data_IF_826210805727
#
_entry.id   IF_826210805727
#
_cell.length_a   1.000
_cell.length_b   1.000
_cell.length_c   1.000
_cell.angle_alpha   90.00
_cell.angle_beta   90.00
_cell.angle_gamma   90.00
#
_symmetry.space_group_name_H-M   'P 1'
#
loop_
_entity.id
_entity.type
_entity.pdbx_description
1 polymer ?
#
# COMPACT_ATOMS: atom_id res chain seq x y z
N UNK A 1 -16.34 17.18 -49.93
CA UNK A 1 -16.26 16.07 -49.79
C UNK A 1 -16.19 15.56 -48.02
N UNK A 2 -17.03 15.43 -47.58
CA UNK A 2 -17.41 15.58 -45.77
C UNK A 2 -16.25 13.76 -45.67
N UNK A 3 -15.55 14.57 -44.45
CA UNK A 3 -14.03 13.83 -43.91
C UNK A 3 -14.78 12.44 -42.98
N UNK A 4 -14.34 11.90 -43.29
CA UNK A 4 -15.04 10.31 -42.07
C UNK A 4 -14.01 10.29 -41.18
N UNK A 5 -13.41 11.44 -40.89
CA UNK A 5 -12.74 11.74 -39.32
C UNK A 5 -13.18 11.38 -38.11
N UNK A 6 -14.94 12.02 -38.23
CA UNK A 6 -15.58 11.68 -37.06
C UNK A 6 -15.68 10.17 -36.55
N UNK A 7 -15.92 9.63 -37.41
CA UNK A 7 -15.97 8.10 -37.30
C UNK A 7 -14.97 7.42 -37.15
N UNK A 8 -13.84 7.83 -37.92
CA UNK A 8 -12.36 7.04 -37.33
C UNK A 8 -12.28 7.79 -35.93
N UNK A 9 -11.79 8.86 -35.86
CA UNK A 9 -12.03 9.39 -34.43
C UNK A 9 -12.37 8.80 -33.28
N UNK A 10 -14.04 8.73 -33.43
CA UNK A 10 -14.92 7.58 -32.50
C UNK A 10 -14.84 6.07 -32.25
N UNK A 11 -14.34 5.70 -33.31
CA UNK A 11 -13.52 4.19 -33.22
C UNK A 11 -11.92 4.13 -32.63
N UNK A 12 -11.24 5.03 -33.02
CA UNK A 12 -9.97 5.10 -32.21
C UNK A 12 -10.35 5.49 -30.60
N UNK A 13 -11.44 6.47 -30.19
CA UNK A 13 -11.25 7.34 -28.55
C UNK A 13 -11.93 5.71 -28.56
N UNK A 14 -13.13 4.73 -29.03
CA UNK A 14 -13.51 3.86 -28.04
C UNK A 14 -12.55 2.75 -27.77
N UNK A 15 -11.14 2.47 -29.10
CA UNK A 15 -10.69 1.68 -28.62
C UNK A 15 -9.64 1.90 -27.13
N UNK A 16 -9.61 2.97 -27.36
CA UNK A 16 -8.41 3.95 -25.77
C UNK A 16 -9.03 3.68 -24.66
N UNK A 17 -10.09 3.72 -24.78
CA UNK A 17 -11.47 3.24 -23.66
C UNK A 17 -11.33 2.15 -23.29
N UNK A 18 -11.21 1.16 -24.28
CA UNK A 18 -11.12 -0.37 -23.74
C UNK A 18 -9.97 -0.80 -23.33
N UNK A 19 -9.08 0.48 -23.81
CA UNK A 19 -7.28 -0.18 -23.24
C UNK A 19 -7.69 0.28 -21.75
N UNK A 20 -8.06 1.34 -21.33
CA UNK A 20 -7.92 2.01 -20.30
C UNK A 20 -8.40 0.71 -19.04
N UNK A 21 -9.98 0.65 -19.59
CA UNK A 21 -10.70 -0.72 -18.67
C UNK A 21 -9.68 -1.61 -18.13
N UNK A 22 -8.93 -2.40 -19.42
CA UNK A 22 -8.12 -3.19 -19.43
C UNK A 22 -7.18 -3.12 -18.62
N UNK A 23 -6.37 -2.10 -18.54
CA UNK A 23 -5.15 -1.57 -17.58
C UNK A 23 -5.56 -1.60 -16.15
N UNK A 24 -6.88 -1.25 -15.59
CA UNK A 24 -7.45 -1.06 -14.27
C UNK A 24 -7.61 -2.60 -14.01
N UNK A 25 -8.02 -3.29 -14.51
CA UNK A 25 -8.10 -4.63 -14.67
C UNK A 25 -7.14 -5.45 -14.05
N UNK A 26 -5.75 -4.90 -14.78
CA UNK A 26 -4.55 -5.55 -14.59
C UNK A 26 -3.89 -4.97 -13.20
N UNK A 27 -4.15 -3.82 -13.25
CA UNK A 27 -4.01 -3.65 -11.81
C UNK A 27 -4.68 -4.15 -10.52
N UNK A 28 -6.22 -3.93 -10.73
CA UNK A 28 -7.05 -5.19 -9.34
C UNK A 28 -6.25 -5.82 -9.34
N UNK A 29 -5.74 -6.92 -10.40
CA UNK A 29 -5.78 -8.17 -10.44
C UNK A 29 -4.06 -8.33 -9.94
N UNK A 30 -3.18 -7.37 -9.90
CA UNK A 30 -2.12 -7.20 -9.53
C UNK A 30 -1.76 -6.66 -8.17
N UNK A 31 -2.86 -6.06 -7.38
CA UNK A 31 -2.98 -6.29 -6.28
C UNK A 31 -3.45 -6.95 -5.23
N UNK A 32 -4.12 -8.02 -5.97
CA UNK A 32 -5.15 -9.26 -5.10
C UNK A 32 -3.83 -10.17 -4.58
N UNK A 33 -2.85 -9.97 -4.67
CA UNK A 33 -1.60 -11.14 -4.19
C UNK A 33 -0.53 -10.26 -3.41
N UNK A 34 -1.23 -9.13 -2.99
CA UNK A 34 -0.48 -8.09 -2.16
C UNK A 34 -0.92 -8.53 -0.37
N UNK A 35 0.25 -8.57 0.01
CA UNK A 35 -0.32 -9.48 1.42
C UNK A 35 0.53 -8.35 2.51
N UNK A 36 1.98 -7.84 1.97
CA UNK A 36 2.65 -6.95 2.94
C UNK A 36 2.56 -5.38 2.47
N UNK A 37 2.98 -4.44 3.14
CA UNK A 37 2.98 -3.11 3.01
C UNK A 37 4.03 -2.96 1.93
N UNK A 38 5.37 -3.72 2.32
CA UNK A 38 6.59 -3.51 1.03
C UNK A 38 6.10 -4.09 -0.04
N UNK A 39 5.44 -5.21 -0.30
CA UNK A 39 4.77 -5.55 -1.81
C UNK A 39 3.76 -4.28 -2.39
N UNK A 40 2.66 -3.89 -1.77
CA UNK A 40 1.78 -3.13 -2.02
C UNK A 40 2.69 -1.86 -2.42
N UNK A 41 3.74 -1.37 -1.49
CA UNK A 41 4.73 0.05 -2.24
C UNK A 41 5.32 -0.08 -3.56
N UNK A 42 6.07 -1.53 -3.76
CA UNK A 42 6.72 -1.73 -4.91
C UNK A 42 5.61 -1.78 -6.31
N UNK A 43 4.54 -2.25 -5.92
CA UNK A 43 3.09 -2.42 -7.14
C UNK A 43 2.71 -1.52 -6.86
N UNK A 44 2.15 -0.17 -6.27
CA UNK A 44 2.26 1.27 -6.10
C UNK A 44 3.34 2.08 -7.07
N UNK A 45 4.60 1.43 -6.60
CA UNK A 45 5.66 2.43 -7.73
C UNK A 45 5.66 1.98 -9.16
N UNK A 46 5.54 0.97 -9.23
CA UNK A 46 5.36 0.40 -10.44
C UNK A 46 4.31 1.25 -11.81
N UNK A 47 2.95 1.05 -10.79
CA UNK A 47 1.99 1.69 -11.48
C UNK A 47 2.08 3.23 -11.91
N UNK A 48 2.34 3.85 -10.56
CA UNK A 48 2.72 5.66 -10.14
C UNK A 48 3.34 5.63 -11.42
N UNK A 49 4.04 5.09 -12.14
CA UNK A 49 5.20 5.26 -13.22
C UNK A 49 4.28 5.38 -14.57
N UNK A 50 3.26 4.04 -14.61
CA UNK A 50 2.35 3.79 -16.14
C UNK A 50 1.28 4.50 -15.86
N UNK A 51 0.89 5.32 -15.12
CA UNK A 51 -0.34 6.14 -14.50
C UNK A 51 -0.41 7.57 -15.20
N UNK A 52 -0.18 7.60 -16.24
CA UNK A 52 -0.13 9.12 -16.83
C UNK A 52 -1.95 9.87 -17.60
N UNK A 53 -2.49 8.90 -17.48
CA UNK A 53 -4.41 9.35 -17.82
C UNK A 53 -4.79 9.32 -16.35
N UNK A 54 -5.91 9.89 -16.63
CA UNK A 54 -6.68 10.34 -15.41
C UNK A 54 -7.46 9.20 -14.67
N UNK A 55 -7.85 8.14 -15.77
CA UNK A 55 -8.43 6.96 -15.12
C UNK A 55 -7.98 5.58 -14.98
N UNK A 56 -6.62 6.16 -15.07
CA UNK A 56 -5.19 5.10 -14.47
C UNK A 56 -4.65 5.21 -12.90
N UNK A 57 -4.67 7.29 -13.06
CA UNK A 57 -3.74 7.70 -11.66
C UNK A 57 -5.36 7.49 -10.65
N UNK A 58 -6.58 7.26 -11.27
CA UNK A 58 -7.61 7.10 -9.83
C UNK A 58 -7.50 5.97 -9.09
N UNK A 59 -6.89 4.88 -10.82
CA UNK A 59 -7.00 3.40 -10.09
C UNK A 59 -6.14 2.88 -9.06
N UNK A 60 -4.84 3.70 -9.26
CA UNK A 60 -3.33 3.70 -8.66
C UNK A 60 -4.09 4.38 -7.27
N UNK A 61 -4.48 5.29 -7.30
CA UNK A 61 -4.64 6.36 -5.77
C UNK A 61 -5.90 5.30 -5.18
N UNK A 62 -6.85 4.63 -5.62
CA UNK A 62 -7.57 3.92 -4.85
C UNK A 62 -6.68 2.53 -4.21
N UNK A 63 -5.70 1.82 -5.13
CA UNK A 63 -5.12 0.80 -4.67
C UNK A 63 -4.02 1.70 -3.42
N UNK A 64 -3.61 2.28 -3.16
CA UNK A 64 -2.82 3.18 -2.24
C UNK A 64 -3.48 3.14 -1.12
N UNK A 65 -4.78 3.77 -0.89
CA UNK A 65 -5.77 3.37 0.31
C UNK A 65 -5.57 1.65 1.02
N UNK A 66 -5.67 0.75 0.12
CA UNK A 66 -5.42 -0.58 -0.01
C UNK A 66 -4.48 -0.87 1.11
N UNK A 67 -3.22 -0.32 0.78
CA UNK A 67 -2.21 -0.41 1.54
C UNK A 67 -2.14 0.23 2.24
N UNK A 68 -2.41 1.19 3.00
CA UNK A 68 -2.86 1.76 3.73
C UNK A 68 -3.28 0.77 4.80
N UNK A 69 -4.83 0.48 4.15
CA UNK A 69 -5.00 -0.41 4.98
C UNK A 69 -4.74 -2.06 5.80
N UNK A 70 -3.28 -2.54 4.58
CA UNK A 70 -2.51 -3.45 4.97
C UNK A 70 -1.73 -3.06 6.14
N UNK A 71 -1.27 -2.04 6.23
CA UNK A 71 -0.32 -1.24 7.62
C UNK A 71 -1.20 -1.55 8.67
N UNK A 72 -2.33 -1.09 8.42
CA UNK A 72 -3.41 -0.58 9.75
C UNK A 72 -4.03 -1.82 10.32
N UNK A 73 -3.83 -2.53 9.46
CA UNK A 73 -3.95 -4.24 10.03
C UNK A 73 -2.74 -4.81 10.81
N UNK A 74 -1.30 -4.62 10.47
CA UNK A 74 -0.15 -4.77 10.99
C UNK A 74 -0.17 -4.19 12.50
N UNK A 75 -0.57 -2.82 12.22
CA UNK A 75 -0.18 -2.36 13.60
C UNK A 75 -1.78 -2.86 14.58
N UNK A 76 -2.60 -3.36 14.37
CA UNK A 76 -3.56 -3.94 15.20
C UNK A 76 -2.57 -5.42 15.48
N UNK A 77 -2.03 -6.26 14.31
CA UNK A 77 -1.64 -7.21 14.78
C UNK A 77 -0.63 -6.97 15.78
N UNK A 78 0.04 -6.05 15.56
CA UNK A 78 1.73 -5.78 16.56
C UNK A 78 1.06 -5.50 18.21
N UNK A 79 -0.06 -4.66 18.22
CA UNK A 79 -0.87 -4.22 19.52
C UNK A 79 -1.32 -5.37 20.64
N UNK A 80 -2.60 -6.63 19.14
CA UNK A 80 -2.44 -7.66 19.43
C UNK A 80 -1.33 -8.85 21.01
N UNK A 81 -0.66 -8.47 19.72
CA UNK A 81 0.74 -9.32 20.39
C UNK A 81 1.48 -8.89 21.07
N UNK A 82 1.10 -7.64 21.30
CA UNK A 82 2.20 -6.75 22.51
C UNK A 82 1.41 -7.32 24.16
N UNK A 83 -0.23 -6.59 23.92
CA UNK A 83 -1.18 -6.99 24.70
C UNK A 83 -1.47 -8.36 25.18
N UNK A 84 -1.47 -9.73 24.75
CA UNK A 84 -1.05 -10.39 25.10
C UNK A 84 0.05 -11.36 25.39
N UNK A 85 1.23 -10.79 25.23
CA UNK A 85 2.45 -11.31 26.12
C UNK A 85 3.48 -10.26 26.53
N UNK A 86 2.49 -9.29 27.04
CA UNK A 86 3.64 -7.93 28.25
C UNK A 86 3.53 -8.71 29.53
N UNK A 87 3.03 -9.25 30.11
CA UNK A 87 3.21 -10.22 31.27
C UNK A 87 4.10 -11.26 31.22
N UNK A 88 4.05 -12.02 29.71
CA UNK A 88 5.07 -12.86 29.75
C UNK A 88 5.40 -13.07 28.74
N UNK A 89 6.64 -12.40 28.27
CA UNK A 89 7.22 -12.15 26.55
C UNK A 89 7.66 -13.60 26.36
N UNK A 90 7.31 -13.73 24.94
CA UNK A 90 8.05 -14.82 24.45
C UNK A 90 9.88 -14.63 24.35
N UNK A 91 10.02 -14.80 25.06
CA UNK A 91 11.74 -15.06 25.41
C UNK A 91 12.52 -15.99 25.39
N UNK A 92 13.74 -16.00 25.18
CA UNK A 92 14.34 -17.57 25.23
C UNK A 92 14.76 -16.91 26.71
N UNK A 93 15.14 -18.92 27.50
CA UNK A 93 15.50 -18.79 28.86
C UNK A 93 16.63 -18.02 28.80
N UNK A 94 17.68 -18.20 27.60
CA UNK A 94 18.91 -17.18 27.91
C UNK A 94 19.13 -16.03 28.16
N UNK A 95 18.12 -15.30 28.15
CA UNK A 95 17.74 -13.62 28.37
C UNK A 95 17.50 -13.32 29.87
N UNK A 96 17.80 -12.24 30.35
CA UNK A 96 17.16 -11.89 31.67
C UNK A 96 16.04 -11.50 31.32
N UNK A 97 15.29 -11.81 32.39
CA UNK A 97 13.79 -11.44 32.40
C UNK A 97 13.50 -9.95 32.00
N UNK A 98 13.80 -9.00 32.46
CA UNK A 98 13.34 -7.66 32.11
C UNK A 98 14.29 -7.01 31.10
N UNK A 99 15.54 -7.09 30.47
CA UNK A 99 16.27 -6.85 29.30
C UNK A 99 15.45 -7.55 28.19
N UNK A 100 15.58 -8.83 28.12
CA UNK A 100 14.73 -9.59 27.35
C UNK A 100 13.35 -8.88 26.86
N UNK A 101 12.39 -9.03 27.90
CA UNK A 101 11.19 -8.13 27.85
C UNK A 101 10.84 -6.77 27.07
N UNK A 102 12.42 -6.02 27.37
CA UNK A 102 12.19 -4.60 26.54
C UNK A 102 12.69 -4.75 25.01
N UNK A 103 13.74 -5.71 25.03
CA UNK A 103 14.22 -6.21 23.42
C UNK A 103 12.99 -6.86 22.95
N UNK A 104 12.44 -7.47 23.51
CA UNK A 104 11.15 -8.02 22.10
C UNK A 104 10.28 -6.78 22.08
N UNK A 105 9.82 -5.89 23.19
CA UNK A 105 8.87 -4.75 23.21
C UNK A 105 9.39 -3.94 21.94
N UNK A 106 10.98 -3.62 21.66
CA UNK A 106 11.75 -2.97 21.14
C UNK A 106 11.85 -3.69 19.75
N UNK A 107 11.78 -5.01 19.05
CA UNK A 107 11.22 -5.55 18.18
C UNK A 107 10.45 -5.18 17.37
N UNK A 108 8.99 -5.54 18.25
CA UNK A 108 7.79 -5.05 18.00
C UNK A 108 7.94 -3.50 17.58
N UNK A 109 8.16 -2.38 18.03
CA UNK A 109 8.22 -1.02 17.25
C UNK A 109 9.08 -0.78 16.52
N UNK A 110 10.02 -1.96 16.44
CA UNK A 110 10.95 -1.59 14.90
C UNK A 110 10.16 -2.01 13.93
N UNK A 111 9.75 -3.41 13.90
CA UNK A 111 8.75 -3.41 13.06
C UNK A 111 7.46 -2.74 12.15
N UNK A 112 6.93 -1.50 12.94
CA UNK A 112 6.04 -1.29 12.94
C UNK A 112 6.89 0.68 12.21
N UNK A 113 7.80 0.67 12.95
CA UNK A 113 8.79 1.86 12.42
C UNK A 113 9.45 1.79 11.13
N UNK A 114 9.65 0.48 10.51
CA UNK A 114 10.28 0.08 9.34
C UNK A 114 9.11 0.28 8.34
N UNK A 115 7.90 0.13 8.35
CA UNK A 115 6.88 -0.10 7.64
C UNK A 115 6.57 1.52 7.42
N UNK A 116 6.18 2.17 8.46
CA UNK A 116 6.11 3.90 8.76
C UNK A 116 7.41 4.47 8.01
N UNK A 117 8.56 4.18 8.11
CA UNK A 117 9.58 5.01 7.26
C UNK A 117 9.18 4.35 5.79
N UNK A 118 9.03 3.45 5.49
CA UNK A 118 8.84 2.72 3.71
C UNK A 118 7.33 4.13 3.18
N UNK A 119 6.22 3.86 3.86
CA UNK A 119 4.99 4.48 3.28
C UNK A 119 5.65 6.22 3.43
N UNK A 120 6.79 6.74 4.25
CA UNK A 120 6.94 8.03 4.23
C UNK A 120 7.99 8.16 3.25
N UNK A 121 8.60 7.23 3.19
CA UNK A 121 9.86 7.50 1.64
C UNK A 121 8.93 7.53 0.49
N UNK A 122 7.82 6.85 0.17
CA UNK A 122 6.69 7.25 -1.35
C UNK A 122 6.18 8.59 -1.21
N UNK A 123 7.41 9.26 -2.16
CA UNK A 123 6.82 10.64 -2.69
C UNK A 123 5.58 11.28 -3.14
N UNK A 124 4.87 9.99 -3.99
CA UNK A 124 3.74 9.86 -4.56
C UNK A 124 2.82 9.61 -3.42
N UNK A 125 2.64 9.15 -2.50
CA UNK A 125 1.36 8.52 -1.50
C UNK A 125 1.02 10.47 -0.95
N UNK A 126 2.04 11.02 -0.55
CA UNK A 126 2.34 12.61 0.63
C UNK A 126 0.65 13.27 -0.12
N UNK A 127 0.52 13.03 -1.04
CA UNK A 127 -0.80 13.82 -0.78
C UNK A 127 -1.58 13.08 -1.14
N UNK A 128 -2.10 11.96 -0.45
CA UNK A 128 -3.35 10.81 -0.06
C UNK A 128 -3.93 11.19 1.04
N UNK A 129 -5.34 11.93 1.64
CA UNK A 129 -5.75 11.78 2.70
C UNK A 129 -5.23 11.04 4.12
N UNK A 130 -5.50 9.72 3.67
CA UNK A 130 -4.91 8.37 4.58
C UNK A 130 -3.05 8.28 4.88
N UNK A 131 -2.30 9.39 3.96
CA UNK A 131 -1.00 9.61 5.06
C UNK A 131 -0.99 10.47 6.16
N UNK A 132 -2.24 11.20 5.99
CA UNK A 132 -2.11 12.08 7.52
C UNK A 132 -3.27 11.91 8.48
N UNK A 133 -3.69 10.66 8.09
CA UNK A 133 -4.42 9.83 9.14
C UNK A 133 -3.39 8.69 9.74
N UNK A 134 -2.77 8.21 9.12
CA UNK A 134 -1.49 6.96 9.77
C UNK A 134 -1.02 7.87 10.55
N UNK A 135 -0.04 9.14 10.05
CA UNK A 135 0.37 10.11 10.72
C UNK A 135 -0.02 10.12 12.64
N UNK A 136 -1.06 10.07 12.46
CA UNK A 136 -1.88 10.77 13.83
C UNK A 136 -1.79 9.51 14.58
N UNK A 137 -2.02 8.00 13.87
CA UNK A 137 -2.56 6.85 14.92
C UNK A 137 -0.93 6.48 15.34
#
# INVERSE_FOLDING_TARGET
KATKWHDDYNIFKNGVKDLEVMMQNVITSAFETVVTTDQGLQMLEAFHHLSKREAIKRAVEKKASDVYGIFGNELNNVFKEFNANRKNPPIGPQFPKYAGAALWAKGLQKRLQYQMDLLNSTYYLKSCREHEDAQTQ
#
